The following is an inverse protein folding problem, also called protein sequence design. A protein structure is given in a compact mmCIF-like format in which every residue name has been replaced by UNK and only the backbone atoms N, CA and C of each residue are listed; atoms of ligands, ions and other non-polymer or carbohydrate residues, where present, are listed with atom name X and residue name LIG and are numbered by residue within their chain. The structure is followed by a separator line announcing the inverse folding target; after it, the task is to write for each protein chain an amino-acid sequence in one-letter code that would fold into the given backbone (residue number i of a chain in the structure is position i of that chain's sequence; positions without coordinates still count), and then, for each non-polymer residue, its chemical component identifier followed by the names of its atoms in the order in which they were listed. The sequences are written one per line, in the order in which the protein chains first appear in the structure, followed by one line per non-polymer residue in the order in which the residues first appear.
data_IF_822749486675
#
_entry.id   IF_822749486675
#
_cell.length_a   1.000
_cell.length_b   1.000
_cell.length_c   1.000
_cell.angle_alpha   90.00
_cell.angle_beta   90.00
_cell.angle_gamma   90.00
#
_symmetry.space_group_name_H-M   'P 1'
#
loop_
_entity.id
_entity.type
_entity.pdbx_description
1 polymer ?
#
# COMPACT_ATOMS: atom_id res chain seq x y z
N UNK A 1 -7.59 -10.00 -19.91
CA UNK A 1 -7.21 -8.26 -20.12
C UNK A 1 -8.33 -7.52 -18.49
N UNK A 2 -7.72 -7.15 -17.43
CA UNK A 2 -8.80 -6.25 -16.62
C UNK A 2 -8.63 -5.11 -17.20
N UNK A 3 -10.09 -4.09 -17.77
CA UNK A 3 -9.92 -3.36 -18.39
C UNK A 3 -10.32 -2.32 -17.37
N UNK A 4 -9.06 -1.38 -16.87
CA UNK A 4 -9.01 -0.08 -15.72
C UNK A 4 -9.78 0.67 -16.10
N UNK A 5 -10.62 0.60 -17.33
CA UNK A 5 -11.68 1.92 -16.68
C UNK A 5 -13.62 1.28 -16.41
N UNK A 6 -13.45 -0.02 -16.00
CA UNK A 6 -14.46 -0.45 -15.75
C UNK A 6 -14.86 -0.97 -14.18
N UNK A 7 -14.22 0.13 -13.22
CA UNK A 7 -14.53 0.25 -11.96
C UNK A 7 -15.51 0.29 -11.55
N UNK A 8 -16.58 -0.65 -11.68
CA UNK A 8 -17.63 -0.78 -11.75
C UNK A 8 -17.95 0.05 -9.77
N UNK A 9 -19.22 0.45 -9.54
CA UNK A 9 -19.42 0.91 -7.55
C UNK A 9 -19.43 -0.67 -7.19
N UNK A 10 -18.83 -1.78 -7.68
CA UNK A 10 -18.70 -2.90 -6.83
C UNK A 10 -17.65 -3.43 -6.10
N UNK A 11 -16.62 -1.97 -6.49
CA UNK A 11 -15.22 -2.49 -6.08
C UNK A 11 -15.36 -1.73 -4.80
N UNK A 12 -16.12 -0.81 -4.09
CA UNK A 12 -16.41 -0.73 -2.93
C UNK A 12 -16.95 -1.26 -1.86
N UNK A 13 -15.85 -1.66 -0.76
CA UNK A 13 -16.48 -2.89 0.43
C UNK A 13 -17.00 -1.50 1.89
N UNK A 14 -18.22 -1.58 1.65
CA UNK A 14 -18.55 -1.30 3.14
C UNK A 14 -18.22 -1.64 4.10
N UNK A 15 -17.46 -0.59 5.36
CA UNK A 15 -16.83 -0.65 6.35
C UNK A 15 -16.82 -1.44 7.30
N UNK A 16 -18.99 -2.10 7.32
CA UNK A 16 -18.79 -2.93 8.22
C UNK A 16 -18.85 -4.51 7.67
N UNK A 17 -19.21 -4.05 6.59
CA UNK A 17 -18.91 -6.57 5.58
C UNK A 17 -17.34 -5.99 5.56
N UNK A 18 -16.08 -5.27 5.80
CA UNK A 18 -15.26 -5.51 5.75
C UNK A 18 -14.30 -5.90 7.47
N UNK A 19 -15.48 -5.74 8.10
CA UNK A 19 -15.11 -5.76 9.86
C UNK A 19 -15.69 -7.13 9.65
N UNK A 20 -16.64 -7.35 9.12
CA UNK A 20 -17.34 -8.81 9.36
C UNK A 20 -16.39 -10.14 8.83
N UNK A 21 -16.06 -9.61 7.76
CA UNK A 21 -14.60 -10.19 7.14
C UNK A 21 -13.75 -10.70 7.98
N UNK A 22 -13.03 -9.62 8.37
CA UNK A 22 -12.01 -9.87 8.95
C UNK A 22 -11.73 -10.67 10.30
N UNK A 23 -13.33 -10.01 11.13
CA UNK A 23 -13.34 -10.49 12.21
C UNK A 23 -13.74 -12.53 11.62
N UNK A 24 -14.00 -13.38 10.95
CA UNK A 24 -14.55 -14.42 10.19
C UNK A 24 -12.82 -15.12 10.40
N UNK A 25 -12.05 -14.37 9.37
CA UNK A 25 -10.69 -14.42 9.57
C UNK A 25 -10.42 -15.14 10.70
N UNK A 26 -9.94 -13.65 11.85
CA UNK A 26 -9.65 -14.41 12.97
C UNK A 26 -10.08 -15.38 13.43
N UNK A 27 -11.63 -15.82 13.67
CA UNK A 27 -12.44 -16.98 14.11
C UNK A 27 -11.60 -18.03 13.48
N UNK A 28 -11.23 -18.14 11.99
CA UNK A 28 -10.73 -19.23 11.21
C UNK A 28 -9.23 -19.67 11.72
N UNK A 29 -8.84 -18.87 12.96
CA UNK A 29 -7.62 -18.67 12.87
C UNK A 29 -6.45 -18.11 12.21
N UNK A 30 -6.89 -18.11 11.41
CA UNK A 30 -5.87 -16.61 10.29
C UNK A 30 -5.08 -15.65 11.17
N UNK A 31 -3.63 -15.37 11.27
CA UNK A 31 -2.89 -14.57 11.73
C UNK A 31 -2.43 -13.45 10.29
N UNK A 32 -2.73 -12.17 11.38
CA UNK A 32 -2.69 -11.13 10.61
C UNK A 32 -0.98 -10.43 10.75
N UNK A 33 -0.32 -10.05 9.83
CA UNK A 33 1.14 -9.99 10.42
C UNK A 33 1.98 -8.55 9.15
N UNK A 34 2.37 -7.46 9.49
CA UNK A 34 2.98 -6.78 8.59
C UNK A 34 3.79 -7.09 7.80
N UNK A 35 3.80 -6.47 6.41
CA UNK A 35 4.67 -6.65 5.55
C UNK A 35 5.92 -6.50 5.67
N UNK A 36 6.20 -6.20 6.52
CA UNK A 36 8.05 -6.52 7.07
C UNK A 36 8.12 -7.84 7.74
N UNK A 37 7.20 -8.29 8.37
CA UNK A 37 7.21 -9.33 8.78
C UNK A 37 7.39 -10.97 8.03
N UNK A 38 6.01 -10.94 7.17
CA UNK A 38 5.72 -11.50 5.67
C UNK A 38 7.05 -11.40 5.00
N UNK A 39 7.52 -10.67 4.81
CA UNK A 39 8.85 -10.64 3.90
C UNK A 39 9.78 -11.43 4.57
N UNK A 40 10.47 -11.39 5.87
CA UNK A 40 11.30 -12.11 6.78
C UNK A 40 10.70 -13.23 6.72
N UNK A 41 9.29 -13.78 7.09
CA UNK A 41 9.10 -15.45 6.77
C UNK A 41 9.18 -15.88 5.64
N UNK A 42 9.23 -15.41 4.59
CA UNK A 42 9.45 -15.56 3.35
C UNK A 42 10.87 -16.02 3.51
N UNK A 43 11.63 -15.10 2.99
CA UNK A 43 13.17 -15.05 3.53
C UNK A 43 13.77 -16.17 3.99
N UNK A 44 12.96 -16.41 5.23
CA UNK A 44 13.78 -17.55 5.97
C UNK A 44 12.75 -18.77 5.78
N UNK A 45 11.87 -19.49 4.84
CA UNK A 45 11.02 -20.49 4.91
C UNK A 45 10.42 -20.76 6.23
N UNK A 46 9.95 -19.63 6.75
CA UNK A 46 8.85 -19.71 8.07
C UNK A 46 7.05 -20.06 8.00
N UNK A 47 6.64 -19.84 6.68
CA UNK A 47 5.55 -20.04 6.43
C UNK A 47 4.56 -21.32 7.26
N UNK A 48 5.65 -22.39 7.29
CA UNK A 48 4.86 -23.40 8.04
C UNK A 48 3.66 -23.68 8.63
N UNK A 49 2.49 -24.32 8.71
CA UNK A 49 1.79 -24.32 9.63
C UNK A 49 0.79 -23.00 9.81
N UNK A 50 0.83 -21.93 8.91
CA UNK A 50 -0.09 -21.10 9.66
C UNK A 50 -0.86 -20.70 8.13
N UNK A 51 -1.85 -19.99 8.41
CA UNK A 51 -2.55 -19.26 7.43
C UNK A 51 -2.22 -17.66 8.00
N UNK A 52 -1.69 -17.05 7.01
CA UNK A 52 -1.29 -15.45 6.77
C UNK A 52 -1.81 -14.64 6.16
N UNK A 53 -2.23 -13.67 6.47
CA UNK A 53 -2.66 -12.15 5.55
C UNK A 53 -2.26 -11.13 6.17
N UNK A 54 -1.89 -10.23 5.02
CA UNK A 54 -1.12 -8.49 5.38
C UNK A 54 -2.08 -7.77 4.68
N UNK A 55 -2.40 -6.80 5.33
CA UNK A 55 -3.61 -5.90 4.74
C UNK A 55 -2.55 -4.98 4.62
N UNK A 56 -2.82 -4.45 3.47
CA UNK A 56 -2.13 -3.05 2.48
C UNK A 56 -3.28 -2.53 1.95
N UNK A 57 -2.90 -0.82 1.83
CA UNK A 57 -3.89 -0.47 1.75
C UNK A 57 -3.06 0.93 0.44
N UNK A 58 -3.85 1.14 -0.55
CA UNK A 58 -3.05 1.91 -1.74
C UNK A 58 -3.51 3.40 -1.73
N UNK A 59 -3.14 3.97 -2.31
CA UNK A 59 -2.82 6.03 -2.48
C UNK A 59 -3.09 6.70 -1.53
N UNK A 60 -3.46 6.05 -0.10
CA UNK A 60 -3.29 6.80 0.92
C UNK A 60 -4.43 7.62 0.72
N UNK A 61 -6.19 7.21 0.89
CA UNK A 61 -6.79 8.05 0.96
C UNK A 61 -7.36 8.17 2.33
N UNK A 62 -8.79 9.28 2.24
CA UNK A 62 -8.40 9.76 3.92
C UNK A 62 -10.00 8.73 4.46
N UNK A 63 -10.26 8.25 3.80
CA UNK A 63 -11.36 7.15 4.27
C UNK A 63 -10.93 5.91 5.52
N UNK A 64 -9.37 5.65 4.82
CA UNK A 64 -8.30 5.01 5.99
C UNK A 64 -8.55 5.58 7.33
N UNK A 65 -8.96 7.14 7.94
CA UNK A 65 -9.45 7.43 8.98
C UNK A 65 -10.44 7.10 9.80
N UNK A 66 -11.00 6.22 8.91
CA UNK A 66 -12.28 5.52 9.22
C UNK A 66 -12.15 4.18 9.94
N UNK A 67 -11.24 3.19 9.57
CA UNK A 67 -10.92 1.89 9.47
C UNK A 67 -9.68 1.68 10.34
N UNK A 68 -8.74 2.78 10.14
CA UNK A 68 -7.55 2.38 10.80
C UNK A 68 -7.49 2.02 12.49
N UNK A 69 -8.32 2.96 13.18
CA UNK A 69 -8.74 3.04 14.55
C UNK A 69 -9.07 1.55 14.83
N UNK A 70 -10.31 0.70 14.23
CA UNK A 70 -10.71 0.01 14.94
C UNK A 70 -9.68 -1.01 14.30
N UNK A 71 -8.85 -1.37 13.52
CA UNK A 71 -7.74 -2.24 13.14
C UNK A 71 -6.94 -1.94 14.05
N UNK A 72 -6.33 -1.11 14.80
CA UNK A 72 -5.44 -1.40 15.60
C UNK A 72 -5.84 -1.65 17.05
N UNK A 73 -7.53 -1.07 17.10
CA UNK A 73 -8.33 -1.98 18.30
C UNK A 73 -8.27 -3.60 18.14
N UNK A 74 -8.00 -4.27 17.02
CA UNK A 74 -8.14 -5.47 16.46
C UNK A 74 -6.95 -5.88 17.22
N UNK A 75 -5.64 -5.41 17.31
CA UNK A 75 -4.31 -5.22 16.80
C UNK A 75 -3.70 -5.91 15.53
N UNK A 76 -4.46 -5.76 14.49
CA UNK A 76 -3.81 -5.77 13.38
C UNK A 76 -2.95 -5.09 12.34
N UNK A 77 -2.26 -5.76 12.17
CA UNK A 77 -1.09 -4.61 11.29
C UNK A 77 -1.41 -4.09 10.17
N UNK A 78 -1.04 -3.34 9.46
CA UNK A 78 -1.71 -2.29 8.20
C UNK A 78 -0.13 -2.00 7.44
N UNK A 79 -0.33 -1.68 6.20
CA UNK A 79 0.78 -1.35 5.26
C UNK A 79 -0.48 -0.39 4.53
N UNK A 80 0.31 1.11 4.66
CA UNK A 80 -0.33 2.15 3.81
C UNK A 80 0.55 2.72 2.54
N UNK A 81 0.85 2.29 1.38
CA UNK A 81 1.09 2.79 0.03
C UNK A 81 0.75 3.73 -0.29
N UNK A 82 1.47 5.17 -0.30
CA UNK A 82 1.54 6.52 -0.01
C UNK A 82 2.14 7.38 -1.14
N UNK A 83 0.95 7.44 -2.33
CA UNK A 83 1.36 8.71 -3.42
C UNK A 83 1.49 9.75 -2.57
N UNK A 84 2.20 11.04 -2.80
CA UNK A 84 3.12 11.74 -1.79
C UNK A 84 2.37 13.17 -2.33
N UNK A 85 2.06 12.95 -3.95
CA UNK A 85 1.60 14.69 -4.36
C UNK A 85 0.17 14.98 -3.48
N UNK A 86 -0.43 13.36 -3.60
CA UNK A 86 -1.41 13.97 -2.64
C UNK A 86 -1.98 14.36 -1.74
N UNK A 87 -0.97 14.39 -0.62
CA UNK A 87 -0.72 14.84 0.73
C UNK A 87 -0.81 16.25 1.23
N UNK A 88 -0.72 17.06 0.03
CA UNK A 88 -1.00 18.51 0.14
C UNK A 88 -2.64 18.70 0.48
N UNK A 89 -3.13 18.10 0.73
CA UNK A 89 -4.68 18.12 1.04
C UNK A 89 -5.71 18.97 -0.30
N UNK A 90 -5.02 19.32 -1.45
CA UNK A 90 -5.75 20.27 -2.57
C UNK A 90 -5.08 18.99 -3.98
N UNK A 91 -4.67 18.62 -4.06
CA UNK A 91 -4.63 17.59 -5.41
C UNK A 91 -5.19 16.49 -5.34
N UNK A 92 -5.52 15.91 -6.27
CA UNK A 92 -6.55 15.27 -6.85
C UNK A 92 -6.41 14.24 -7.65
N UNK A 93 -6.49 12.64 -7.82
CA UNK A 93 -5.79 11.83 -9.22
C UNK A 93 -6.86 12.54 -10.35
N UNK A 94 -8.10 11.84 -10.43
CA UNK A 94 -9.33 11.82 -11.35
C UNK A 94 -10.89 12.87 -10.92
N UNK A 95 -11.05 12.73 -9.40
CA UNK A 95 -12.31 13.32 -9.33
C UNK A 95 -11.54 14.56 -8.10
N UNK A 96 -12.38 15.43 -8.30
CA UNK A 96 -12.38 16.47 -7.21
C UNK A 96 -12.99 15.90 -5.61
N UNK A 97 -13.74 15.82 -5.95
CA UNK A 97 -14.36 14.57 -4.61
C UNK A 97 -13.66 14.05 -3.93
N UNK A 98 -12.32 13.08 -4.48
CA UNK A 98 -11.41 12.40 -3.84
C UNK A 98 -10.43 12.90 -2.80
N UNK A 99 -10.71 12.35 -1.88
CA UNK A 99 -10.18 12.91 -0.60
C UNK A 99 -8.56 12.13 -0.39
N UNK A 100 -7.86 12.55 0.22
CA UNK A 100 -6.37 12.15 0.60
C UNK A 100 -6.14 12.43 2.12
N UNK A 101 -5.36 11.42 2.73
CA UNK A 101 -4.52 12.41 3.68
C UNK A 101 -3.90 13.29 3.73
N UNK A 102 -3.70 14.35 4.76
CA UNK A 102 -2.50 15.30 4.66
C UNK A 102 -1.26 14.64 4.74
N UNK A 103 -0.32 15.48 4.50
CA UNK A 103 0.48 14.99 5.16
C UNK A 103 0.59 15.48 7.28
N UNK A 104 0.25 16.25 7.42
CA UNK A 104 -0.22 15.97 9.15
C UNK A 104 -1.04 15.48 9.54
N UNK A 105 -2.04 14.43 8.60
CA UNK A 105 -2.59 13.19 9.03
C UNK A 105 -1.78 12.02 8.87
N UNK A 106 -1.30 11.62 8.23
CA UNK A 106 -0.44 10.85 7.65
C UNK A 106 1.09 10.85 8.84
N UNK A 107 1.70 11.95 9.14
CA UNK A 107 2.83 12.02 10.01
C UNK A 107 2.04 11.65 11.59
N UNK A 108 1.09 11.74 11.81
CA UNK A 108 0.25 11.65 13.51
C UNK A 108 -0.11 10.20 13.40
N UNK A 109 0.17 9.57 12.07
CA UNK A 109 0.26 7.62 12.44
C UNK A 109 1.14 7.25 12.63
N UNK A 110 1.47 7.15 14.10
CA UNK A 110 2.65 6.51 15.02
C UNK A 110 2.78 5.35 15.22
N UNK A 111 1.58 4.60 15.28
CA UNK A 111 1.34 3.71 15.70
C UNK A 111 2.68 2.38 15.30
N UNK A 112 2.74 1.33 16.19
CA UNK A 112 3.66 0.11 15.58
C UNK A 112 2.72 -0.77 14.46
N UNK A 113 1.88 -0.97 14.45
CA UNK A 113 0.73 -1.38 13.91
C UNK A 113 0.72 -0.60 12.24
N UNK A 114 1.18 0.15 12.27
CA UNK A 114 1.16 0.98 10.85
C UNK A 114 2.27 0.90 10.18
N UNK A 115 3.05 0.65 9.00
CA UNK A 115 3.79 0.85 7.91
C UNK A 115 3.60 2.21 6.71
N UNK A 116 4.52 2.45 6.27
CA UNK A 116 4.21 3.26 5.39
C UNK A 116 5.30 3.05 3.94
N UNK A 117 4.82 2.84 2.97
CA UNK A 117 5.72 2.59 1.87
C UNK A 117 5.30 3.40 0.42
N UNK A 118 5.87 3.23 -0.17
CA UNK A 118 6.06 3.78 -1.41
C UNK A 118 5.12 3.12 -2.40
N UNK A 119 4.27 4.37 -2.87
CA UNK A 119 3.06 4.02 -4.16
C UNK A 119 3.89 4.81 -5.56
N UNK A 120 4.81 5.80 -5.41
CA UNK A 120 4.94 6.39 -6.64
C UNK A 120 4.77 7.99 -6.02
N UNK A 121 4.81 8.94 -7.04
CA UNK A 121 4.33 9.61 -6.70
C UNK A 121 3.22 10.89 -7.22
N UNK A 122 2.88 10.58 -8.58
CA UNK A 122 1.21 10.91 -9.12
C UNK A 122 0.20 9.64 -9.53
N UNK A 123 0.56 8.56 -8.80
CA UNK A 123 0.02 7.30 -9.41
C UNK A 123 -0.17 7.10 -10.87
N UNK A 124 1.04 7.42 -11.73
CA UNK A 124 1.66 7.09 -13.11
C UNK A 124 1.58 5.26 -12.98
N UNK A 125 1.54 4.66 -14.23
CA UNK A 125 1.99 3.47 -14.29
C UNK A 125 3.49 3.30 -14.58
N UNK A 126 3.79 2.53 -14.08
CA UNK A 126 5.49 2.10 -14.45
C UNK A 126 6.09 2.54 -15.85
N UNK A 127 5.11 1.27 -16.48
CA UNK A 127 5.02 1.15 -17.91
C UNK A 127 4.90 2.39 -18.90
N UNK A 128 4.04 3.40 -18.66
CA UNK A 128 3.53 4.54 -19.05
C UNK A 128 4.54 6.03 -18.57
N UNK A 129 5.49 5.88 -18.14
CA UNK A 129 6.64 6.65 -17.91
C UNK A 129 7.98 6.16 -18.52
N UNK A 130 9.20 7.11 -18.50
CA UNK A 130 10.29 6.73 -19.14
C UNK A 130 11.23 6.47 -18.14
N UNK A 131 12.31 5.51 -17.95
CA UNK A 131 12.79 5.36 -16.95
C UNK A 131 13.21 6.66 -15.50
N UNK A 132 13.47 7.11 -16.43
CA UNK A 132 14.06 8.49 -15.97
C UNK A 132 12.72 9.43 -15.29
N UNK A 133 11.74 9.40 -15.41
CA UNK A 133 10.22 9.80 -15.04
C UNK A 133 9.54 8.91 -13.99
N UNK A 134 10.10 8.03 -14.48
CA UNK A 134 9.78 6.72 -13.28
C UNK A 134 10.77 6.88 -11.89
N UNK A 135 11.80 6.88 -11.94
CA UNK A 135 13.46 7.24 -10.89
C UNK A 135 12.69 8.79 -10.51
N UNK A 136 12.72 9.56 -11.31
CA UNK A 136 11.83 11.02 -10.37
C UNK A 136 10.84 10.63 -9.31
N UNK A 137 9.93 10.33 -9.74
CA UNK A 137 9.13 9.36 -9.43
C UNK A 137 8.99 9.09 -8.22
N UNK A 138 9.95 7.89 -8.25
CA UNK A 138 10.41 7.40 -7.08
C UNK A 138 10.85 8.13 -5.74
N UNK A 139 12.14 8.79 -6.37
CA UNK A 139 12.58 9.81 -5.55
C UNK A 139 12.05 10.74 -5.03
N UNK A 140 11.07 11.68 -5.42
CA UNK A 140 10.34 12.54 -4.92
C UNK A 140 9.19 12.02 -3.84
N UNK A 141 8.84 10.72 -3.82
CA UNK A 141 8.37 9.96 -2.93
C UNK A 141 8.81 9.84 -1.72
N UNK A 142 10.04 8.83 -2.08
CA UNK A 142 10.76 8.97 -0.68
C UNK A 142 11.48 10.21 -0.07
N UNK A 143 11.30 10.80 -0.56
CA UNK A 143 12.07 12.10 0.00
C UNK A 143 11.04 12.81 1.43
N UNK A 144 10.03 12.35 0.36
CA UNK A 144 8.91 12.58 1.67
C UNK A 144 8.68 11.76 2.82
N UNK A 145 8.55 10.33 2.49
CA UNK A 145 8.25 9.40 3.44
C UNK A 145 9.31 8.66 4.41
N UNK A 146 10.14 8.66 3.46
CA UNK A 146 11.41 8.55 4.38
C UNK A 146 11.62 9.32 6.08
N UNK A 147 10.41 10.32 6.11
CA UNK A 147 10.71 10.77 7.35
C UNK A 147 9.90 10.45 8.47
N UNK A 148 8.77 9.65 7.60
CA UNK A 148 8.36 9.26 8.95
C UNK A 148 8.74 8.15 9.52
N UNK A 149 8.14 8.53 11.08
CA UNK A 149 9.16 7.29 11.85
C UNK A 149 8.45 5.63 11.36
N UNK A 150 7.59 5.55 10.99
CA UNK A 150 7.38 4.00 10.27
C UNK A 150 7.44 3.43 9.02
N UNK A 151 7.67 4.76 8.00
CA UNK A 151 8.44 4.28 6.62
C UNK A 151 9.08 2.85 6.90
N UNK A 152 8.54 1.98 5.69
CA UNK A 152 10.10 0.69 5.12
C UNK A 152 9.88 1.03 3.64
N UNK A 153 10.59 0.60 3.39
CA UNK A 153 11.66 0.59 2.21
C UNK A 153 10.74 -0.30 0.99
N UNK A 154 9.97 -0.11 0.98
CA UNK A 154 8.86 -1.37 -0.13
C UNK A 154 7.92 -0.31 -0.75
N UNK A 155 7.97 -0.37 -2.64
CA UNK A 155 7.33 0.12 -3.20
C UNK A 155 5.99 -0.62 -4.07
N UNK A 156 4.95 -0.12 -3.40
CA UNK A 156 4.23 -1.60 -4.61
C UNK A 156 3.42 -0.36 -6.29
N UNK A 157 3.76 -1.08 -6.81
CA UNK A 157 3.53 -0.79 -8.46
C UNK A 157 2.20 -0.26 -8.56
N UNK A 158 2.27 1.08 -9.06
CA UNK A 158 0.75 1.66 -9.40
C UNK A 158 0.27 0.62 -10.35
N UNK A 159 -1.48 0.25 -10.31
CA UNK A 159 -2.20 -0.88 -11.15
C UNK A 159 -0.93 -2.06 -11.00
N UNK A 160 -0.11 -1.86 -10.69
CA UNK A 160 0.94 -3.80 -10.90
C UNK A 160 1.57 -3.80 -11.80
N UNK A 161 0.92 -2.63 -12.62
CA UNK A 161 2.30 -2.24 -13.76
C UNK A 161 3.48 -2.23 -13.74
N UNK A 162 4.53 -3.81 -13.88
CA UNK A 162 6.06 -3.46 -13.76
C UNK A 162 6.85 -3.98 -15.18
N UNK A 163 8.14 -4.13 -15.14
CA UNK A 163 8.72 -5.15 -15.66
C UNK A 163 10.30 -4.50 -15.33
N UNK A 164 11.27 -5.55 -15.72
CA UNK A 164 12.72 -6.12 -15.44
C UNK A 164 13.29 -4.52 -15.20
N UNK A 165 13.05 -3.66 -15.79
CA UNK A 165 14.32 -2.46 -16.27
C UNK A 165 13.52 -1.35 -14.99
N UNK A 166 12.16 -1.39 -14.28
CA UNK A 166 11.88 -0.89 -13.13
C UNK A 166 12.29 -1.21 -11.90
N UNK A 167 12.01 -2.83 -11.80
CA UNK A 167 12.78 -3.31 -10.73
C UNK A 167 13.98 -3.06 -10.37
N UNK A 168 14.86 -3.01 -11.42
CA UNK A 168 16.36 -2.72 -11.47
C UNK A 168 16.29 -1.30 -10.68
N UNK A 169 15.30 -0.49 -11.21
CA UNK A 169 15.40 1.19 -10.68
C UNK A 169 15.20 0.92 -8.71
N UNK A 170 13.82 0.52 -8.86
CA UNK A 170 13.77 0.15 -7.21
C UNK A 170 15.03 -0.66 -6.68
N UNK A 171 15.33 -1.63 -7.10
CA UNK A 171 16.59 -2.17 -6.28
C UNK A 171 17.77 -1.20 -5.99
N UNK A 172 17.95 0.14 -6.91
CA UNK A 172 19.53 1.44 -6.82
C UNK A 172 18.78 2.03 -5.63
N UNK A 173 17.64 2.16 -5.46
CA UNK A 173 17.33 2.47 -4.42
C UNK A 173 16.37 2.15 -3.13
N UNK A 174 17.17 0.94 -3.16
CA UNK A 174 17.39 -0.18 -2.53
C UNK A 174 15.60 -0.22 -1.39
N UNK A 175 14.63 -0.54 -2.47
CA UNK A 175 13.58 -0.36 -2.35
C UNK A 175 13.17 -2.10 -2.41
N UNK A 176 12.04 -2.61 -1.92
CA UNK A 176 11.78 -3.88 -2.39
C UNK A 176 10.22 -3.55 -3.62
N UNK A 177 9.78 -4.44 -4.44
CA UNK A 177 9.24 -4.35 -5.07
C UNK A 177 7.89 -4.89 -4.36
N UNK A 178 6.53 -4.54 -4.43
CA UNK A 178 5.62 -5.33 -4.54
C UNK A 178 4.48 -5.32 -5.30
N UNK A 179 4.17 -6.68 -5.36
CA UNK A 179 3.53 -6.86 -6.55
C UNK A 179 2.03 -7.52 -6.60
N UNK A 180 1.42 -7.40 -7.24
CA UNK A 180 -0.16 -7.79 -8.03
C UNK A 180 -0.06 -8.87 -8.55
N UNK A 181 0.42 -10.16 -7.85
CA UNK A 181 -0.04 -11.22 -8.58
C UNK A 181 -0.76 -12.55 -8.18
N UNK A 182 -1.98 -12.26 -9.06
CA UNK A 182 -2.59 -13.47 -8.77
C UNK A 182 -1.86 -14.79 -9.15
N UNK A 183 -2.14 -15.86 -8.25
CA UNK A 183 -2.11 -17.22 -8.94
C UNK A 183 -2.69 -17.08 -10.43
N UNK A 184 -2.16 -17.37 -11.38
CA UNK A 184 -2.58 -18.29 -12.88
C UNK A 184 -2.51 -19.50 -12.63
N UNK A 185 -3.23 -20.32 -11.87
CA UNK A 185 -3.71 -21.56 -11.83
C UNK A 185 -4.91 -21.72 -12.62
#
# INVERSE_FOLDING_TARGET
KFDADSMNECDWMQIDEFKRKVLALQQDGVKFISLTEAYDKIANDKFRNHKYVVFTFDDGNASLKEILPWLEEQKIPTTLFINGKYLDGKSYRKNPKEKYLTYEELFAMTSPLVEIGSHGWEHIRATEQSEKEFEESVKMNIAVLEKHPRYIPYHAYTYGCHNERYDEILNIQNLVPVLIEGNKN
#
